data_IF_068699353436
#
_entry.id   IF_068699353436
#
_cell.length_a   1.000
_cell.length_b   1.000
_cell.length_c   1.000
_cell.angle_alpha   90.00
_cell.angle_beta   90.00
_cell.angle_gamma   90.00
#
_symmetry.space_group_name_H-M   'P 1'
#
loop_
_entity.id
_entity.type
_entity.pdbx_description
1 polymer ?
#
# COMPACT_ATOMS: atom_id res chain seq x y z
N UNK A 1 -33.88 -20.76 12.99
CA UNK A 1 -32.89 -19.80 13.80
C UNK A 1 -31.88 -19.14 12.83
N UNK A 2 -31.71 -18.22 12.14
CA UNK A 2 -31.10 -17.60 11.20
C UNK A 2 -30.86 -16.01 11.41
N UNK A 3 -29.43 -16.35 12.27
CA UNK A 3 -28.85 -14.60 12.61
C UNK A 3 -27.58 -14.87 11.72
N UNK A 4 -28.17 -13.49 10.81
CA UNK A 4 -27.34 -12.65 9.96
C UNK A 4 -25.41 -12.92 10.06
N UNK A 5 -24.75 -13.20 8.88
CA UNK A 5 -22.95 -12.95 9.35
C UNK A 5 -22.88 -11.63 8.81
N UNK A 6 -24.37 -10.86 8.71
CA UNK A 6 -23.67 -9.11 8.74
C UNK A 6 -23.69 -8.18 9.70
N UNK A 7 -24.02 -8.51 10.81
CA UNK A 7 -23.67 -7.73 11.98
C UNK A 7 -21.99 -7.64 12.47
N UNK A 8 -21.33 -8.83 11.78
CA UNK A 8 -19.63 -8.52 11.77
C UNK A 8 -18.94 -7.93 11.20
N UNK A 9 -19.77 -7.37 9.94
CA UNK A 9 -19.48 -6.63 9.19
C UNK A 9 -19.04 -5.04 9.30
N UNK A 10 -19.51 -4.53 10.35
CA UNK A 10 -19.54 -3.20 10.87
C UNK A 10 -18.12 -3.35 11.43
N UNK A 11 -16.97 -3.67 12.10
CA UNK A 11 -16.26 -3.74 12.40
C UNK A 11 -14.67 -3.28 11.55
N UNK A 12 -14.96 -3.30 10.12
CA UNK A 12 -13.83 -2.88 8.99
C UNK A 12 -13.53 -2.14 8.25
N UNK A 13 -14.07 -0.66 8.81
CA UNK A 13 -13.93 0.51 8.41
C UNK A 13 -13.24 1.23 9.28
N UNK A 14 -12.38 1.30 8.70
CA UNK A 14 -11.31 2.11 9.02
C UNK A 14 -11.94 3.55 9.81
N UNK A 15 -12.15 3.41 10.93
CA UNK A 15 -12.91 4.84 11.61
C UNK A 15 -11.99 6.13 11.55
N UNK A 16 -12.11 6.76 10.83
CA UNK A 16 -11.59 8.23 10.16
C UNK A 16 -11.07 8.86 11.13
N UNK A 17 -11.47 8.70 12.82
CA UNK A 17 -11.18 9.06 14.32
C UNK A 17 -9.71 8.89 14.36
N UNK A 18 -9.07 7.87 13.74
CA UNK A 18 -7.99 7.07 14.05
C UNK A 18 -7.16 7.49 13.12
N UNK A 19 -7.38 7.64 11.63
CA UNK A 19 -6.38 7.51 10.71
C UNK A 19 -6.30 8.87 10.90
N UNK A 20 -4.56 8.96 10.94
CA UNK A 20 -3.56 10.12 11.54
C UNK A 20 -2.82 10.48 9.88
N UNK A 21 -2.44 11.99 9.46
CA UNK A 21 -1.84 12.08 8.69
C UNK A 21 -0.44 12.16 9.03
N UNK A 22 0.75 11.71 8.45
CA UNK A 22 2.35 11.79 8.98
C UNK A 22 3.32 11.91 8.37
N UNK A 23 4.12 12.85 8.24
CA UNK A 23 5.34 13.44 7.50
C UNK A 23 6.09 12.13 7.08
N UNK A 24 6.64 11.66 5.98
CA UNK A 24 7.16 10.14 5.76
C UNK A 24 8.71 10.49 6.05
N UNK A 25 9.21 11.35 6.34
CA UNK A 25 10.89 11.89 7.20
C UNK A 25 10.49 12.72 7.60
N UNK A 26 11.90 12.95 8.26
CA UNK A 26 12.05 13.90 9.10
C UNK A 26 12.55 15.42 8.67
N UNK A 27 11.78 16.66 8.56
CA UNK A 27 12.05 17.57 8.65
C UNK A 27 13.48 18.50 9.08
N UNK A 28 14.52 18.82 8.52
CA UNK A 28 15.65 19.11 8.85
C UNK A 28 15.93 21.16 8.15
N UNK A 29 14.86 21.12 7.92
CA UNK A 29 14.48 22.53 8.05
C UNK A 29 15.15 23.67 9.38
N UNK A 30 14.45 22.71 10.41
CA UNK A 30 14.96 23.38 11.53
C UNK A 30 16.22 22.70 12.28
N UNK A 31 17.38 22.70 12.16
CA UNK A 31 18.30 22.12 12.80
C UNK A 31 18.20 22.36 14.38
N UNK A 32 17.81 22.61 14.97
CA UNK A 32 17.78 23.21 16.65
C UNK A 32 16.51 21.97 17.04
N UNK A 33 15.30 21.66 16.32
CA UNK A 33 14.58 21.22 16.68
C UNK A 33 13.45 19.97 15.33
N UNK A 34 14.39 19.57 15.17
CA UNK A 34 14.18 18.50 13.97
C UNK A 34 12.40 18.18 14.20
N UNK A 35 11.36 17.92 13.04
CA UNK A 35 10.31 17.33 13.08
C UNK A 35 10.27 16.20 12.45
N UNK A 36 10.31 15.10 13.39
CA UNK A 36 10.15 13.83 13.04
C UNK A 36 9.35 13.33 11.91
N UNK A 37 9.55 12.14 11.31
CA UNK A 37 8.72 11.32 10.38
C UNK A 37 9.07 9.92 10.09
N UNK A 38 7.83 9.23 9.79
CA UNK A 38 8.12 8.08 10.03
C UNK A 38 9.20 7.35 9.74
N UNK A 39 9.95 7.80 8.97
CA UNK A 39 11.28 6.79 8.00
C UNK A 39 12.46 8.05 8.01
N UNK A 40 13.08 7.31 8.65
CA UNK A 40 14.70 8.64 8.73
C UNK A 40 15.34 8.34 6.97
N UNK A 41 14.86 7.54 6.42
CA UNK A 41 15.28 7.26 4.82
C UNK A 41 13.91 7.18 4.01
N UNK A 42 13.98 7.98 3.41
CA UNK A 42 12.41 8.35 2.87
C UNK A 42 12.93 7.40 1.01
N UNK A 43 14.13 7.22 0.38
CA UNK A 43 14.65 6.75 -0.55
C UNK A 43 14.30 8.47 -2.11
N UNK A 44 13.41 7.91 -2.73
CA UNK A 44 13.48 9.20 -3.40
C UNK A 44 12.16 10.12 -3.15
N UNK A 45 11.63 9.23 -2.17
CA UNK A 45 9.88 10.11 -1.64
C UNK A 45 10.65 11.32 -0.89
N UNK A 46 9.36 12.69 -1.09
CA UNK A 46 9.98 13.89 -0.38
C UNK A 46 9.44 13.78 1.27
N UNK A 47 10.61 13.89 2.07
CA UNK A 47 10.60 13.50 3.26
C UNK A 47 9.60 14.27 4.08
N UNK A 48 9.26 15.46 3.28
CA UNK A 48 7.93 16.02 4.38
C UNK A 48 6.69 15.85 3.42
N UNK A 49 6.47 15.12 2.84
CA UNK A 49 5.43 14.28 2.38
C UNK A 49 4.67 13.68 3.27
N UNK A 50 3.21 14.45 3.08
CA UNK A 50 2.05 13.59 4.16
C UNK A 50 1.21 12.60 3.70
N UNK A 51 1.25 11.31 4.45
CA UNK A 51 0.77 10.26 3.99
C UNK A 51 -0.40 9.58 5.05
N UNK A 52 -1.22 9.25 4.70
CA UNK A 52 -1.97 8.78 5.51
C UNK A 52 -1.79 7.13 6.52
N UNK A 53 -1.83 7.41 7.57
CA UNK A 53 -1.33 5.68 8.14
C UNK A 53 -2.61 5.16 8.11
N UNK A 54 -2.60 4.01 8.32
CA UNK A 54 -3.14 2.66 9.19
C UNK A 54 -3.29 2.75 10.39
N UNK A 55 -3.83 2.12 11.19
CA UNK A 55 -4.31 1.96 12.56
C UNK A 55 -3.68 0.79 13.77
N UNK A 56 -2.86 0.31 12.42
CA UNK A 56 -1.55 -0.78 13.46
C UNK A 56 -0.20 -0.28 13.56
N UNK A 57 -0.49 0.92 14.88
CA UNK A 57 0.74 1.46 15.61
C UNK A 57 1.93 0.89 15.95
N UNK A 58 2.66 0.39 14.69
CA UNK A 58 3.86 -0.02 14.70
C UNK A 58 5.46 1.09 14.78
N UNK A 59 5.25 2.29 13.90
CA UNK A 59 6.06 3.29 14.18
C UNK A 59 6.24 4.00 14.76
N UNK A 60 7.68 4.37 15.61
CA UNK A 60 7.15 5.68 16.73
C UNK A 60 7.80 7.40 15.97
N UNK A 61 7.11 8.16 16.39
CA UNK A 61 6.98 9.60 15.51
C UNK A 61 7.21 10.47 16.58
N UNK A 62 8.54 11.36 16.57
CA UNK A 62 8.43 12.44 17.18
C UNK A 62 7.47 13.64 16.73
N UNK A 63 7.00 14.26 17.27
CA UNK A 63 6.31 15.24 16.94
C UNK A 63 6.88 16.65 17.15
N UNK A 64 6.71 18.03 16.60
CA UNK A 64 7.30 18.98 16.75
C UNK A 64 7.45 19.55 18.36
N UNK A 65 6.76 19.66 18.94
CA UNK A 65 5.83 19.73 20.37
C UNK A 65 6.85 19.08 21.25
N UNK A 66 7.63 17.86 20.72
CA UNK A 66 8.21 17.14 21.25
C UNK A 66 7.42 15.89 21.51
N UNK A 67 6.05 15.47 21.68
CA UNK A 67 5.27 14.72 21.80
C UNK A 67 5.94 12.89 21.06
N UNK A 68 5.39 11.41 21.50
CA UNK A 68 6.05 10.52 20.74
C UNK A 68 4.66 10.10 20.81
N UNK A 69 3.90 10.13 19.17
CA UNK A 69 3.38 9.24 19.17
C UNK A 69 3.64 8.43 17.99
N UNK A 70 2.41 6.68 17.97
CA UNK A 70 2.37 5.78 17.23
C UNK A 70 2.00 5.83 15.62
N UNK A 71 2.82 5.51 14.70
CA UNK A 71 1.84 5.52 13.42
C UNK A 71 1.42 4.04 13.10
N UNK A 72 0.86 3.75 12.02
CA UNK A 72 0.93 2.42 11.09
C UNK A 72 1.56 2.64 10.19
N UNK A 73 1.62 1.82 9.17
CA UNK A 73 1.69 1.24 7.57
C UNK A 73 0.89 3.12 7.25
N UNK A 74 2.06 3.31 6.23
CA UNK A 74 1.03 4.15 4.99
C UNK A 74 -0.14 2.91 4.31
N UNK A 75 -0.45 4.32 3.68
CA UNK A 75 -1.88 3.52 3.10
C UNK A 75 -1.37 4.04 1.79
N UNK A 76 -1.87 2.79 1.12
CA UNK A 76 -1.41 2.92 -0.48
C UNK A 76 -2.75 3.53 -0.93
N UNK A 77 -2.58 4.46 -1.81
CA UNK A 77 -4.21 5.02 -2.40
C UNK A 77 -3.46 4.86 -4.08
N UNK A 78 -4.53 4.52 -4.98
CA UNK A 78 -4.74 4.40 -5.90
C UNK A 78 -5.89 5.06 -6.80
N UNK A 79 -6.10 6.00 -7.51
CA UNK A 79 -6.73 6.71 -8.12
C UNK A 79 -7.15 5.91 -9.28
N UNK A 80 -8.81 5.99 -10.00
CA UNK A 80 -9.29 5.47 -10.97
C UNK A 80 -8.69 6.44 -11.94
N UNK A 81 -8.35 5.81 -13.09
CA UNK A 81 -8.61 6.72 -14.42
C UNK A 81 -9.78 6.40 -15.32
N UNK A 82 -11.21 6.24 -15.46
CA UNK A 82 -12.08 6.18 -15.85
C UNK A 82 -12.10 6.13 -17.05
N UNK A 83 -11.44 7.17 -17.89
CA UNK A 83 -10.76 7.70 -19.13
C UNK A 83 -10.21 5.90 -20.24
N UNK A 84 -9.44 5.83 -19.44
CA UNK A 84 -8.57 4.25 -19.46
C UNK A 84 -9.08 3.23 -19.54
N UNK A 85 -9.52 2.63 -20.67
CA UNK A 85 -10.16 1.46 -21.59
C UNK A 85 -9.63 0.10 -21.02
N UNK A 86 -8.50 -0.04 -20.47
CA UNK A 86 -8.06 -1.08 -20.15
C UNK A 86 -7.92 -1.49 -18.55
N UNK A 87 -8.19 -2.39 -18.11
CA UNK A 87 -7.95 -2.99 -16.90
C UNK A 87 -6.45 -2.98 -16.93
N UNK A 88 -5.74 -3.77 -17.23
CA UNK A 88 -4.57 -3.84 -17.79
C UNK A 88 -3.88 -3.97 -19.29
N UNK A 89 -2.97 -3.49 -19.48
CA UNK A 89 -2.24 -3.93 -21.09
C UNK A 89 -1.92 -5.54 -21.01
N UNK A 90 -2.10 -6.08 -22.11
CA UNK A 90 -2.33 -7.88 -22.29
C UNK A 90 -0.09 -8.41 -21.95
N UNK A 91 0.36 -7.23 -22.77
CA UNK A 91 1.93 -7.31 -23.10
C UNK A 91 2.51 -7.59 -21.84
N UNK A 92 2.34 -6.74 -20.75
CA UNK A 92 2.46 -6.46 -19.33
C UNK A 92 3.94 -5.19 -19.40
N UNK A 93 3.85 -4.89 -21.04
CA UNK A 93 4.77 -3.89 -20.87
C UNK A 93 5.14 -2.51 -19.88
N UNK A 94 3.85 -2.03 -19.88
CA UNK A 94 3.92 -0.45 -19.54
C UNK A 94 1.84 -0.92 -18.72
N UNK A 95 2.08 -0.76 -17.38
CA UNK A 95 0.47 -0.28 -16.76
C UNK A 95 0.55 1.41 -16.38
N UNK A 96 1.29 2.44 -16.46
CA UNK A 96 0.95 3.72 -16.22
C UNK A 96 -0.55 4.05 -17.10
N UNK A 97 -1.11 3.24 -18.16
CA UNK A 97 -2.44 3.67 -18.92
C UNK A 97 -3.36 2.69 -18.48
N UNK A 98 -3.37 1.89 -17.64
CA UNK A 98 -4.32 1.13 -16.82
C UNK A 98 -5.44 2.20 -16.25
N UNK A 99 -6.48 1.61 -15.79
CA UNK A 99 -7.13 2.36 -15.53
C UNK A 99 -7.04 2.69 -13.55
N UNK A 100 -5.96 1.89 -13.04
CA UNK A 100 -5.01 2.06 -11.82
C UNK A 100 -3.81 2.43 -12.67
N UNK A 101 -2.87 3.58 -11.67
CA UNK A 101 -1.48 3.28 -12.20
C UNK A 101 -0.66 2.66 -11.19
N UNK A 102 -0.40 1.33 -10.84
CA UNK A 102 0.38 0.37 -9.97
C UNK A 102 1.59 1.22 -9.55
N UNK A 103 2.41 1.98 -10.68
CA UNK A 103 3.92 2.51 -10.05
C UNK A 103 3.27 3.68 -9.49
N UNK A 104 1.98 4.39 -8.82
CA UNK A 104 1.53 5.52 -8.34
C UNK A 104 2.39 5.56 -6.80
N UNK A 105 2.36 4.50 -5.80
CA UNK A 105 2.75 4.42 -4.28
C UNK A 105 3.66 3.33 -4.43
N UNK A 106 4.59 3.01 -5.68
CA UNK A 106 5.87 2.11 -5.99
C UNK A 106 6.77 2.44 -4.62
N UNK A 107 6.90 3.74 -4.74
CA UNK A 107 8.00 4.43 -3.58
C UNK A 107 7.12 4.26 -2.16
N UNK A 108 6.49 4.03 -1.47
CA UNK A 108 6.05 3.43 -0.56
C UNK A 108 6.11 2.06 -0.43
N UNK A 109 5.59 1.11 -1.30
CA UNK A 109 6.18 -0.19 -1.20
C UNK A 109 7.52 -0.50 -0.85
N UNK A 110 8.05 0.61 -1.57
CA UNK A 110 10.21 0.47 -1.24
C UNK A 110 10.45 0.20 -0.10
N UNK A 111 10.05 1.38 0.61
CA UNK A 111 10.14 1.94 1.97
C UNK A 111 10.96 1.21 2.85
N UNK A 112 10.23 -0.25 3.27
CA UNK A 112 10.15 -1.02 3.85
C UNK A 112 11.91 -1.65 3.68
N UNK A 113 12.28 -1.82 2.19
CA UNK A 113 13.23 -2.66 2.07
C UNK A 113 14.55 -1.52 1.97
N UNK A 114 14.30 -0.36 1.98
CA UNK A 114 15.22 0.45 2.17
C UNK A 114 15.33 0.44 4.01
N UNK A 115 14.20 0.66 4.40
CA UNK A 115 14.48 0.46 6.47
C UNK A 115 15.40 -0.77 6.47
N UNK A 116 14.95 -1.55 5.84
CA UNK A 116 15.92 -2.94 6.52
C UNK A 116 17.34 -3.30 5.85
N UNK A 117 17.55 -2.77 4.47
CA UNK A 117 18.75 -2.43 4.53
C UNK A 117 20.19 -2.08 5.00
N UNK A 118 19.09 -1.00 5.88
CA UNK A 118 19.82 -0.19 6.67
C UNK A 118 20.06 -1.04 8.24
N UNK A 119 19.31 -1.90 8.64
CA UNK A 119 19.79 -2.67 9.69
C UNK A 119 20.31 -4.30 9.37
N UNK A 120 19.99 -4.52 8.41
CA UNK A 120 20.85 -6.13 7.95
C UNK A 120 20.78 -6.12 6.29
N UNK A 121 22.12 -6.44 5.82
CA UNK A 121 22.23 -7.02 4.58
C UNK A 121 21.07 -8.30 4.10
N UNK A 122 20.60 -9.18 4.56
CA UNK A 122 19.82 -9.89 4.59
C UNK A 122 18.54 -9.90 3.98
N UNK A 123 18.82 -10.25 2.72
CA UNK A 123 17.65 -9.69 1.80
C UNK A 123 16.18 -10.23 2.28
N UNK A 124 15.51 -9.02 2.36
CA UNK A 124 13.83 -8.92 2.40
C UNK A 124 12.71 -9.29 2.06
N UNK A 125 12.40 -10.47 2.63
CA UNK A 125 11.35 -11.11 2.02
C UNK A 125 10.00 -10.11 2.01
N UNK A 126 9.72 -9.36 1.46
CA UNK A 126 8.28 -8.75 0.96
C UNK A 126 7.95 -9.29 -0.25
N UNK A 127 6.48 -9.58 0.20
CA UNK A 127 6.08 -10.33 -1.33
C UNK A 127 5.64 -9.08 -2.57
N UNK A 128 6.12 -7.91 -2.27
CA UNK A 128 5.80 -6.70 -3.59
C UNK A 128 7.70 -6.49 -3.53
N UNK A 129 8.18 -6.84 -3.03
CA UNK A 129 9.24 -6.63 -3.27
C UNK A 129 10.46 -8.01 -3.33
N UNK A 130 10.11 -8.72 -4.59
CA UNK A 130 11.20 -10.12 -4.67
C UNK A 130 12.28 -10.21 -4.68
N UNK A 131 12.75 -10.64 -4.21
CA UNK A 131 14.14 -11.10 -2.76
C UNK A 131 15.17 -11.10 -3.96
N UNK A 132 14.75 -11.08 -4.97
CA UNK A 132 15.63 -11.08 -6.54
C UNK A 132 16.12 -9.64 -7.35
N UNK A 133 14.77 -9.07 -6.99
CA UNK A 133 14.83 -7.41 -7.63
C UNK A 133 14.34 -7.69 -8.55
N UNK A 134 13.08 -8.40 -8.98
CA UNK A 134 12.57 -7.99 -10.02
C UNK A 134 10.86 -8.23 -9.72
N UNK A 135 10.68 -6.99 -9.12
CA UNK A 135 9.33 -6.34 -8.51
C UNK A 135 8.16 -6.98 -9.79
N UNK A 136 7.60 -7.59 -8.72
CA UNK A 136 6.20 -8.63 -8.56
C UNK A 136 5.17 -7.76 -8.37
N UNK A 137 5.27 -6.66 -8.27
CA UNK A 137 3.97 -5.35 -8.14
C UNK A 137 3.13 -5.25 -9.58
N UNK A 138 3.23 -5.21 -10.75
CA UNK A 138 2.21 -5.45 -11.68
C UNK A 138 1.37 -6.73 -11.34
N UNK A 139 2.40 -7.87 -11.17
CA UNK A 139 1.89 -9.53 -10.67
C UNK A 139 0.85 -9.77 -9.99
N UNK A 140 0.79 -9.14 -8.21
CA UNK A 140 0.37 -9.09 -7.34
C UNK A 140 -0.79 -8.14 -7.39
N UNK A 141 -0.94 -7.06 -8.47
CA UNK A 141 -1.66 -6.23 -8.53
C UNK A 141 -3.07 -6.88 -9.45
N UNK A 142 -2.55 -6.95 -10.12
CA UNK A 142 -3.66 -6.75 -11.49
C UNK A 142 -3.68 -8.53 -12.09
N UNK A 143 -2.81 -9.48 -10.89
CA UNK A 143 -2.63 -10.50 -11.19
C UNK A 143 -2.62 -11.52 -12.65
N UNK A 144 -1.62 -11.01 -12.78
CA UNK A 144 -0.80 -11.28 -14.09
C UNK A 144 0.03 -12.40 -13.88
N UNK A 145 0.46 -13.53 -15.08
CA UNK A 145 1.69 -14.52 -14.80
C UNK A 145 2.59 -13.92 -15.00
N UNK A 146 3.89 -14.20 -14.99
CA UNK A 146 5.24 -13.93 -15.24
C UNK A 146 6.15 -14.81 -14.75
N UNK A 147 6.56 -16.05 -15.23
CA UNK A 147 7.23 -17.09 -14.95
C UNK A 147 6.01 -17.82 -13.74
N UNK A 148 6.97 -18.29 -12.70
CA UNK A 148 6.22 -19.42 -11.70
C UNK A 148 5.68 -19.12 -10.59
N UNK A 149 5.32 -17.63 -10.27
CA UNK A 149 4.70 -16.74 -10.00
C UNK A 149 2.73 -16.31 -10.51
N UNK A 150 2.49 -17.39 -10.07
CA UNK A 150 1.01 -16.65 -10.56
C UNK A 150 0.00 -16.68 -9.70
N UNK A 151 -0.24 -15.31 -9.20
CA UNK A 151 -1.89 -15.13 -8.71
C UNK A 151 -2.70 -15.49 -10.11
N UNK A 152 -4.22 -16.00 -8.85
CA UNK A 152 -4.90 -16.13 -9.52
C UNK A 152 -6.32 -15.25 -9.98
N UNK A 153 -6.20 -14.21 -9.39
CA UNK A 153 -6.35 -12.86 -8.81
C UNK A 153 -5.12 -12.02 -8.41
N UNK A 154 -5.56 -10.65 -8.63
CA UNK A 154 -4.66 -9.33 -8.66
C UNK A 154 -5.39 -8.93 -7.25
N UNK A 155 -4.84 -7.96 -6.51
CA UNK A 155 -5.76 -6.93 -5.81
C UNK A 155 -6.65 -5.89 -6.28
N UNK A 156 -6.17 -5.66 -7.82
CA UNK A 156 -7.59 -4.95 -8.59
C UNK A 156 -8.28 -5.37 -8.97
N UNK A 157 -8.34 -6.50 -9.35
CA UNK A 157 -9.04 -7.83 -10.08
C UNK A 157 -10.64 -8.23 -9.43
N UNK A 158 -11.87 -7.26 -9.73
CA UNK A 158 -12.91 -8.22 -9.11
C UNK A 158 -13.12 -9.70 -9.97
N UNK A 159 -12.81 -11.09 -8.75
CA UNK A 159 -13.48 -11.82 -9.07
C UNK A 159 -14.80 -12.52 -9.30
N UNK A 160 -16.15 -11.36 -9.45
CA UNK A 160 -17.00 -11.83 -9.54
C UNK A 160 -17.20 -11.82 -11.09
N UNK A 161 -16.70 -11.14 -11.70
CA UNK A 161 -16.39 -10.84 -13.26
C UNK A 161 -15.40 -11.82 -13.67
N UNK A 162 -15.60 -13.33 -14.09
CA UNK A 162 -14.78 -14.58 -14.86
C UNK A 162 -14.64 -14.70 -16.18
N UNK A 163 -15.59 -13.47 -17.22
CA UNK A 163 -15.54 -13.42 -18.51
C UNK A 163 -14.25 -12.99 -19.03
N UNK A 164 -13.56 -12.07 -17.97
CA UNK A 164 -12.21 -11.26 -18.59
C UNK A 164 -12.02 -10.33 -17.57
N UNK A 165 -10.72 -10.11 -17.29
CA UNK A 165 -10.16 -9.24 -16.24
C UNK A 165 -10.71 -7.92 -15.85
N UNK A 166 -11.76 -7.89 -14.57
CA UNK A 166 -12.03 -6.77 -14.76
C UNK A 166 -11.84 -5.53 -13.31
N UNK A 167 -11.50 -4.47 -13.69
CA UNK A 167 -11.21 -3.76 -11.62
C UNK A 167 -12.41 -3.77 -10.78
N UNK A 168 -11.94 -3.59 -9.58
CA UNK A 168 -12.72 -3.33 -8.50
C UNK A 168 -13.17 -1.54 -8.92
N UNK A 169 -14.16 -1.06 -8.63
CA UNK A 169 -14.43 0.53 -8.31
C UNK A 169 -13.32 1.37 -9.37
N UNK A 170 -13.91 0.54 -10.75
CA UNK A 170 -13.14 1.78 -11.98
C UNK A 170 -13.85 2.94 -12.01
N UNK A 171 -14.21 3.52 -11.34
CA UNK A 171 -14.94 5.34 -11.29
C UNK A 171 -13.93 5.72 -10.24
N UNK A 172 -13.57 5.29 -9.15
CA UNK A 172 -13.22 6.06 -8.02
C UNK A 172 -11.80 5.63 -7.43
N UNK A 173 -11.21 4.98 -6.81
CA UNK A 173 -10.40 4.66 -5.39
C UNK A 173 -10.04 3.28 -4.69
N UNK A 174 -9.00 3.15 -5.21
CA UNK A 174 -8.53 2.12 -4.03
C UNK A 174 -7.90 2.14 -2.75
N UNK A 175 -7.80 1.69 -1.76
CA UNK A 175 -7.15 1.86 -0.59
C UNK A 175 -6.60 0.54 -0.01
N UNK A 176 -5.18 0.40 0.65
CA UNK A 176 -4.99 -0.88 1.33
C UNK A 176 -4.09 -0.14 1.56
N UNK A 177 -4.23 -1.05 3.13
CA UNK A 177 -3.51 -0.91 4.25
C UNK A 177 -2.55 -2.09 4.40
N UNK A 178 -1.75 -2.39 5.29
CA UNK A 178 -1.00 -3.49 4.91
C UNK A 178 -1.33 -3.88 6.30
N UNK A 179 -2.27 -3.83 6.56
CA UNK A 179 -2.81 -4.76 8.10
C UNK A 179 -1.57 -4.57 8.84
N UNK A 180 -1.75 -5.61 10.01
CA UNK A 180 -1.16 -5.65 11.47
C UNK A 180 0.24 -5.99 11.02
N UNK A 181 0.61 -6.69 10.18
CA UNK A 181 2.00 -7.43 9.54
C UNK A 181 3.49 -6.09 9.03
N UNK A 182 2.26 -4.79 8.25
CA UNK A 182 2.62 -4.31 8.29
C UNK A 182 3.74 -4.51 6.63
N UNK A 183 3.05 -5.21 5.85
CA UNK A 183 3.43 -5.83 4.52
C UNK A 183 2.62 -5.44 3.87
N UNK A 184 2.66 -5.03 2.81
CA UNK A 184 1.61 -5.39 1.54
C UNK A 184 1.83 -6.63 0.77
N UNK A 185 1.02 -7.07 0.22
CA UNK A 185 0.83 -8.22 -0.43
C UNK A 185 0.57 -9.56 0.33
N UNK A 186 0.41 -9.69 1.88
CA UNK A 186 0.37 -10.36 2.79
C UNK A 186 -1.76 -10.62 2.49
N UNK A 187 -2.10 -11.82 3.81
CA UNK A 187 -3.26 -12.02 3.80
C UNK A 187 -4.07 -11.11 4.98
N UNK A 188 -3.40 -10.40 5.81
CA UNK A 188 -3.71 -9.40 6.60
C UNK A 188 -4.23 -8.24 5.80
N UNK A 189 -4.04 -7.51 4.56
CA UNK A 189 -4.01 -6.50 3.88
C UNK A 189 -5.79 -5.92 4.04
N UNK A 190 -5.58 -5.47 4.48
CA UNK A 190 -6.98 -4.35 4.80
C UNK A 190 -7.86 -3.44 3.64
N UNK A 191 -8.89 -3.72 2.65
CA UNK A 191 -9.38 -3.20 1.67
C UNK A 191 -10.21 -2.71 1.63
N UNK A 192 -10.20 -1.52 0.61
CA UNK A 192 -11.90 -0.68 0.94
C UNK A 192 -13.26 -1.00 -0.10
N UNK A 193 -12.79 -2.32 -0.91
CA UNK A 193 -13.09 -3.13 -1.70
C UNK A 193 -13.14 -5.06 -1.59
N UNK A 194 -14.04 -5.70 -2.29
CA UNK A 194 -13.74 -7.10 -2.65
C UNK A 194 -13.95 -7.66 -1.79
N UNK A 195 -15.43 -7.60 -1.45
CA UNK A 195 -16.78 -7.76 -0.49
C UNK A 195 -17.39 -9.32 -0.69
#
# INVERSE_FOLDING_TARGET
SGGSFLDTRKGRYLELESANAFRLGEDRSNLINPIGGLYQNTGLLSPIAQVLCDVFKKTTVKQGNGDIIKAGAPILYYRADPTNKLFRQSDGSDYSTSVYNVYDNVGLIELRAIQEQSKKPSRVNDPLNGGDGTFSIPAIFYGVGSGNTTTAYGYAQDPKVTTYPWPYNSETYLLISAGEDGLYGTEDDVRNFGN
#
